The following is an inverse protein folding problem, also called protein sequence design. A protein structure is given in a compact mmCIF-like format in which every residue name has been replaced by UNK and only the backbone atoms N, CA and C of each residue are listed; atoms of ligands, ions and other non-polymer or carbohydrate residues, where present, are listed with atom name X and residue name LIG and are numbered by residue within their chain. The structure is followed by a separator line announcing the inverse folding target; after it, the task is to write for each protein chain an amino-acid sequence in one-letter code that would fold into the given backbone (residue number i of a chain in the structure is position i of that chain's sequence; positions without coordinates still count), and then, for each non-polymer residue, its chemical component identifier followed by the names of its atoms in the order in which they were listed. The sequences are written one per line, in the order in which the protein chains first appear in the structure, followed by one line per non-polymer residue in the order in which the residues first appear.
data_IF_506283926826
#
_entry.id   IF_506283926826
#
_cell.length_a   1.000
_cell.length_b   1.000
_cell.length_c   1.000
_cell.angle_alpha   90.00
_cell.angle_beta   90.00
_cell.angle_gamma   90.00
#
_symmetry.space_group_name_H-M   'P 1'
#
loop_
_entity.id
_entity.type
_entity.pdbx_description
1 polymer ?
#
# COMPACT_ATOMS: atom_id res chain seq x y z
N UNK A 1 18.38 7.24 -9.79
CA UNK A 1 18.46 7.89 -8.48
C UNK A 1 19.89 7.47 -7.96
N UNK A 2 20.63 8.07 -7.73
CA UNK A 2 21.57 8.08 -7.02
C UNK A 2 21.93 8.36 -5.79
N UNK A 3 23.57 8.14 -5.04
CA UNK A 3 23.71 8.39 -3.45
C UNK A 3 23.49 10.28 -3.17
N UNK A 4 23.86 11.16 -4.32
CA UNK A 4 22.98 12.19 -3.80
C UNK A 4 21.66 12.31 -4.39
N UNK A 5 20.68 11.23 -4.59
CA UNK A 5 19.31 11.85 -4.56
C UNK A 5 18.81 10.81 -3.57
N UNK A 6 19.78 10.32 -2.78
CA UNK A 6 19.08 9.24 -1.44
C UNK A 6 19.27 10.53 -0.32
N UNK A 7 20.60 11.09 -0.55
CA UNK A 7 21.21 12.19 0.42
C UNK A 7 20.05 13.48 0.60
N UNK A 8 19.43 13.91 -0.48
CA UNK A 8 18.45 15.07 -0.33
C UNK A 8 17.53 14.37 -0.10
N UNK A 9 16.35 12.98 -0.50
CA UNK A 9 15.43 12.46 0.58
C UNK A 9 15.95 12.30 1.85
N UNK A 10 16.88 12.30 2.27
CA UNK A 10 17.16 12.03 4.07
C UNK A 10 16.73 12.99 4.91
N UNK A 11 17.27 14.45 4.56
CA UNK A 11 16.87 15.93 4.43
C UNK A 11 15.85 16.09 5.16
N UNK A 12 14.66 15.09 4.47
CA UNK A 12 13.24 15.64 4.77
C UNK A 12 12.84 14.82 5.97
N UNK A 13 13.35 14.00 6.35
CA UNK A 13 13.06 13.04 7.27
C UNK A 13 14.15 13.15 8.89
N UNK A 14 14.09 13.29 9.65
CA UNK A 14 14.89 13.92 10.65
C UNK A 14 15.43 12.40 10.95
N UNK A 15 16.68 12.27 10.16
CA UNK A 15 17.78 11.19 10.30
C UNK A 15 17.84 10.83 11.86
N UNK A 16 17.48 9.62 12.26
CA UNK A 16 18.17 9.33 13.87
C UNK A 16 19.57 8.86 13.68
N UNK A 17 20.18 9.30 14.33
CA UNK A 17 21.77 9.10 14.51
C UNK A 17 21.84 8.52 15.43
N UNK A 18 22.49 6.95 14.73
CA UNK A 18 22.56 6.46 16.08
C UNK A 18 23.95 6.26 16.43
N UNK A 19 24.41 5.90 17.91
CA UNK A 19 25.77 6.39 18.61
C UNK A 19 26.62 6.08 17.84
N UNK A 20 27.02 5.86 16.31
CA UNK A 20 28.24 5.57 15.88
C UNK A 20 28.45 6.33 14.51
N UNK A 21 27.55 7.47 14.02
CA UNK A 21 27.93 8.20 13.07
C UNK A 21 27.74 7.24 11.75
N UNK A 22 26.80 6.38 11.78
CA UNK A 22 26.09 5.72 10.83
C UNK A 22 24.95 5.63 10.39
N UNK A 23 24.65 6.84 9.26
CA UNK A 23 23.24 7.06 8.52
C UNK A 23 22.47 6.06 8.13
N UNK A 24 21.62 5.63 9.02
CA UNK A 24 20.87 4.05 8.59
C UNK A 24 20.13 4.25 7.12
N UNK A 25 20.80 4.19 6.00
CA UNK A 25 20.37 3.98 4.80
C UNK A 25 19.53 2.78 4.65
N UNK A 26 18.91 2.22 5.40
CA UNK A 26 18.21 1.18 5.09
C UNK A 26 16.25 2.09 4.81
N UNK A 27 15.74 2.73 5.42
CA UNK A 27 14.99 3.29 5.13
C UNK A 27 14.93 4.38 3.98
N UNK A 28 16.07 4.83 3.23
CA UNK A 28 15.92 5.29 1.89
C UNK A 28 15.65 4.40 0.62
N UNK A 29 16.77 3.53 1.26
CA UNK A 29 16.87 2.20 0.31
C UNK A 29 15.66 0.96 -0.12
N UNK A 30 15.04 0.79 1.19
CA UNK A 30 13.90 0.51 0.81
C UNK A 30 12.60 1.17 -0.16
N UNK A 31 12.47 2.13 0.47
CA UNK A 31 11.85 3.24 -0.34
C UNK A 31 12.14 3.09 -2.04
N UNK A 32 13.38 3.46 -2.44
CA UNK A 32 13.88 3.38 -3.56
C UNK A 32 13.55 1.77 -4.36
N UNK A 33 13.87 0.93 -3.56
CA UNK A 33 13.40 -0.60 -4.21
C UNK A 33 11.94 -0.44 -4.20
N UNK A 34 11.11 -0.61 -3.24
CA UNK A 34 9.62 -0.26 -3.51
C UNK A 34 9.03 0.66 -4.40
N UNK A 35 9.59 1.94 -4.79
CA UNK A 35 9.24 2.38 -6.04
C UNK A 35 9.64 1.57 -7.40
N UNK A 36 10.24 1.06 -7.50
CA UNK A 36 10.82 0.72 -8.54
C UNK A 36 9.95 -0.91 -9.37
N UNK A 37 9.48 -1.37 -7.74
CA UNK A 37 8.97 -2.75 -8.00
C UNK A 37 7.08 -1.89 -7.96
N UNK A 38 6.67 -0.83 -7.43
CA UNK A 38 5.31 0.03 -7.88
C UNK A 38 5.21 0.00 -9.15
N UNK A 39 6.75 1.03 -9.73
CA UNK A 39 6.42 1.48 -11.07
C UNK A 39 7.00 0.09 -11.99
N UNK A 40 6.99 -0.90 -11.79
CA UNK A 40 7.55 -1.54 -12.92
C UNK A 40 8.50 -1.92 -13.20
N UNK A 41 9.47 -1.21 -12.83
CA UNK A 41 10.72 -0.93 -13.72
C UNK A 41 11.68 -2.19 -12.95
N UNK A 42 11.25 -3.07 -12.30
CA UNK A 42 11.21 -4.07 -11.46
C UNK A 42 10.34 -5.23 -11.20
N UNK A 43 10.18 -5.84 -12.74
CA UNK A 43 8.84 -6.60 -13.19
C UNK A 43 8.21 -7.68 -12.05
N UNK A 44 6.90 -7.45 -12.28
CA UNK A 44 6.95 -9.03 -11.15
C UNK A 44 6.92 -10.86 -11.64
N UNK A 45 7.18 -11.23 -10.95
CA UNK A 45 8.52 -12.09 -11.21
C UNK A 45 9.80 -11.85 -11.51
N UNK A 46 10.13 -10.46 -11.25
CA UNK A 46 11.93 -10.39 -11.93
C UNK A 46 12.59 -11.02 -10.67
N UNK A 47 13.88 -11.72 -10.90
CA UNK A 47 15.06 -11.89 -10.01
C UNK A 47 15.32 -10.86 -9.44
N UNK A 48 15.76 -10.35 -8.21
CA UNK A 48 16.22 -9.38 -7.35
C UNK A 48 17.97 -9.47 -7.09
N UNK A 49 19.05 -9.28 -8.03
CA UNK A 49 20.23 -9.28 -7.87
C UNK A 49 20.66 -8.39 -6.68
N UNK A 50 21.33 -8.92 -5.54
CA UNK A 50 22.14 -7.84 -4.58
C UNK A 50 22.72 -6.93 -4.98
N UNK A 51 23.99 -7.24 -5.62
CA UNK A 51 25.14 -7.21 -6.40
C UNK A 51 24.60 -5.62 -7.39
N UNK A 52 23.56 -5.88 -8.19
CA UNK A 52 23.14 -4.94 -9.61
C UNK A 52 22.90 -3.93 -8.41
N UNK A 53 21.57 -4.07 -7.55
CA UNK A 53 21.00 -3.02 -6.78
C UNK A 53 22.32 -2.47 -5.67
N UNK A 54 23.14 -2.90 -5.41
CA UNK A 54 24.27 -2.52 -4.65
C UNK A 54 24.83 -1.44 -5.80
N UNK A 55 24.97 -1.73 -6.74
CA UNK A 55 25.92 -1.19 -7.79
C UNK A 55 24.99 -0.38 -8.30
N UNK A 56 23.26 -0.02 -8.53
CA UNK A 56 22.72 1.32 -9.57
C UNK A 56 22.41 1.88 -8.28
N UNK A 57 22.13 1.11 -6.65
CA UNK A 57 21.65 2.55 -5.48
C UNK A 57 23.31 2.81 -5.15
N UNK A 58 24.34 3.08 -5.25
CA UNK A 58 25.89 3.31 -4.44
C UNK A 58 26.04 2.55 -3.15
N UNK A 59 25.14 2.04 -2.74
CA UNK A 59 24.98 1.79 -1.24
C UNK A 59 25.81 -0.10 -1.20
N UNK A 60 26.20 -0.42 0.42
CA UNK A 60 26.46 -1.68 0.58
C UNK A 60 25.99 -2.42 0.57
N UNK A 61 25.97 -3.88 0.43
CA UNK A 61 24.56 -4.72 0.68
C UNK A 61 24.11 -4.84 1.70
N UNK A 62 24.33 -4.57 3.36
CA UNK A 62 23.54 -4.99 4.25
C UNK A 62 22.31 -4.03 4.01
N UNK A 63 22.25 -2.84 4.03
CA UNK A 63 20.77 -2.15 3.52
C UNK A 63 20.06 -2.21 2.50
N UNK A 64 20.34 -3.13 1.60
CA UNK A 64 19.43 -4.03 0.64
C UNK A 64 19.21 -5.08 1.13
N UNK A 65 19.96 -5.92 2.11
CA UNK A 65 19.37 -7.26 2.65
C UNK A 65 18.24 -6.44 3.54
N UNK A 66 18.47 -5.85 4.16
CA UNK A 66 17.19 -5.07 5.05
C UNK A 66 16.31 -4.63 4.32
N UNK A 67 16.39 -3.60 3.36
CA UNK A 67 14.92 -3.19 2.92
C UNK A 67 14.54 -4.57 1.90
N UNK A 68 15.08 -5.91 1.70
CA UNK A 68 14.42 -7.11 0.71
C UNK A 68 13.88 -7.48 1.93
N UNK A 69 14.22 -7.81 2.92
CA UNK A 69 13.41 -8.59 4.75
C UNK A 69 11.98 -7.68 4.51
N UNK A 70 11.85 -6.26 4.98
CA UNK A 70 11.23 -5.70 4.93
C UNK A 70 10.16 -5.80 3.87
N UNK A 71 10.52 -5.61 2.76
CA UNK A 71 9.66 -6.19 1.45
C UNK A 71 9.17 -7.32 1.15
N UNK A 72 9.76 -8.20 2.04
CA UNK A 72 9.21 -9.67 1.76
C UNK A 72 8.30 -9.79 3.18
N UNK A 73 8.25 -8.94 4.13
CA UNK A 73 7.35 -9.30 5.12
C UNK A 73 6.15 -8.21 4.65
N UNK A 74 6.34 -7.30 3.80
CA UNK A 74 4.70 -6.49 2.98
C UNK A 74 4.13 -7.71 1.71
N UNK A 75 4.66 -9.11 1.77
CA UNK A 75 4.61 -9.80 0.52
C UNK A 75 4.83 -9.32 -0.58
N UNK A 76 5.63 -8.15 -1.41
CA UNK A 76 5.87 -7.49 -2.60
C UNK A 76 7.37 -7.74 -3.18
N UNK A 77 8.03 -9.14 -2.38
CA UNK A 77 9.58 -9.81 -2.42
C UNK A 77 9.24 -11.11 -1.94
N UNK A 78 9.48 -11.99 -2.71
CA UNK A 78 9.27 -13.32 -2.32
C UNK A 78 11.13 -14.01 -2.38
N UNK A 79 11.70 -14.65 -0.91
CA UNK A 79 12.75 -14.97 -0.72
C UNK A 79 12.61 -17.11 -0.90
N UNK A 80 13.13 -17.14 -1.48
CA UNK A 80 13.60 -18.71 -2.08
C UNK A 80 14.81 -19.00 -2.05
N UNK A 81 15.29 -20.35 -0.67
CA UNK A 81 16.53 -21.05 -0.32
C UNK A 81 17.19 -21.10 -1.39
N UNK A 82 18.51 -20.57 -1.66
CA UNK A 82 19.32 -21.16 -3.25
C UNK A 82 18.79 -20.15 -4.56
N UNK A 83 17.63 -19.45 -4.48
CA UNK A 83 16.99 -19.14 -5.65
C UNK A 83 17.25 -17.46 -5.21
N UNK A 84 17.21 -16.88 -3.95
CA UNK A 84 17.33 -15.87 -4.18
C UNK A 84 16.24 -14.88 -3.95
N UNK A 85 16.40 -13.59 -3.86
CA UNK A 85 14.58 -13.15 -3.74
C UNK A 85 14.73 -12.61 -5.28
N UNK A 86 13.21 -12.81 -5.53
CA UNK A 86 12.58 -12.48 -6.46
C UNK A 86 11.32 -11.41 -5.90
N UNK A 87 11.01 -10.47 -7.01
CA UNK A 87 9.50 -9.80 -7.05
C UNK A 87 7.99 -10.55 -7.10
N UNK A 88 7.53 -10.46 -6.61
CA UNK A 88 6.43 -11.31 -6.32
C UNK A 88 5.14 -10.82 -7.24
N UNK A 89 4.47 -12.55 -8.06
CA UNK A 89 4.40 -12.07 -9.28
C UNK A 89 2.72 -11.24 -8.74
N UNK A 90 2.29 -10.66 -9.66
CA UNK A 90 1.01 -10.31 -9.40
C UNK A 90 -0.06 -11.45 -8.97
N UNK A 91 -0.95 -11.03 -8.35
CA UNK A 91 -2.16 -12.08 -7.64
C UNK A 91 -3.23 -12.10 -8.58
N UNK A 92 -3.31 -13.18 -8.63
CA UNK A 92 -4.43 -14.26 -9.77
C UNK A 92 -6.12 -13.36 -8.67
N UNK A 93 -7.10 -13.10 -10.00
CA UNK A 93 -8.34 -13.05 -9.42
C UNK A 93 -8.80 -13.51 -8.20
N UNK A 94 -8.74 -14.76 -8.56
CA UNK A 94 -8.95 -15.84 -7.21
C UNK A 94 -8.08 -15.16 -6.11
N UNK A 95 -7.03 -15.11 -6.19
CA UNK A 95 -6.33 -14.21 -4.79
C UNK A 95 -6.83 -13.12 -4.06
N UNK A 96 -6.95 -12.02 -5.21
CA UNK A 96 -7.50 -11.04 -4.96
C UNK A 96 -8.90 -11.13 -4.22
N UNK A 97 -10.05 -11.45 -4.92
CA UNK A 97 -11.14 -12.33 -4.22
C UNK A 97 -11.21 -12.53 -2.73
N UNK A 98 -10.05 -13.70 -2.89
CA UNK A 98 -10.18 -14.33 -1.56
C UNK A 98 -9.33 -13.22 -0.59
N UNK A 99 -8.23 -12.52 -1.08
CA UNK A 99 -7.82 -11.36 -0.05
C UNK A 99 -8.98 -10.62 0.36
N UNK A 100 -9.99 -9.90 -0.63
CA UNK A 100 -11.05 -8.94 -0.08
C UNK A 100 -12.17 -9.46 0.64
N UNK A 101 -12.29 -11.10 0.28
CA UNK A 101 -13.27 -10.93 1.49
C UNK A 101 -12.77 -11.26 2.67
N UNK A 102 -11.53 -12.27 3.17
CA UNK A 102 -10.88 -11.51 4.13
C UNK A 102 -10.98 -10.01 4.65
N UNK A 103 -10.51 -9.13 3.63
CA UNK A 103 -10.77 -7.95 4.35
C UNK A 103 -12.21 -7.04 4.51
N UNK A 104 -13.28 -8.24 3.89
CA UNK A 104 -14.44 -7.62 4.18
C UNK A 104 -15.09 -8.09 5.51
N UNK A 105 -14.41 -9.14 5.77
CA UNK A 105 -14.93 -10.24 6.54
C UNK A 105 -14.49 -9.01 8.18
N UNK A 106 -13.07 -8.62 8.45
CA UNK A 106 -12.08 -7.73 9.38
C UNK A 106 -12.81 -6.60 9.49
N UNK A 107 -12.87 -5.76 8.17
CA UNK A 107 -13.30 -4.43 8.60
C UNK A 107 -15.13 -4.14 8.66
N UNK A 108 -15.64 -4.97 7.97
CA UNK A 108 -17.28 -4.79 8.23
C UNK A 108 -17.45 -4.91 10.01
N UNK A 109 -17.35 -6.02 11.15
CA UNK A 109 -16.97 -6.24 11.78
C UNK A 109 -16.52 -4.62 12.66
N UNK A 110 -15.19 -4.57 12.73
CA UNK A 110 -15.08 -2.99 12.70
C UNK A 110 -15.51 -2.22 12.60
N UNK A 111 -16.19 -1.78 11.38
CA UNK A 111 -16.86 -0.62 10.70
C UNK A 111 -17.84 -0.32 12.30
N UNK A 112 -18.76 -1.65 12.24
CA UNK A 112 -20.08 -1.48 13.48
C UNK A 112 -19.28 -1.51 14.62
N UNK A 113 -18.35 -1.87 15.06
CA UNK A 113 -17.80 -1.33 16.32
C UNK A 113 -17.19 -0.01 16.60
N UNK A 114 -17.03 0.84 15.69
CA UNK A 114 -15.92 1.99 15.48
C UNK A 114 -17.24 2.53 15.85
N UNK A 115 -18.05 2.73 15.36
CA UNK A 115 -19.74 3.30 15.19
C UNK A 115 -19.79 3.15 17.01
N UNK A 116 -19.92 2.34 17.22
CA UNK A 116 -20.48 2.07 18.57
C UNK A 116 -19.08 2.71 19.62
N UNK A 117 -17.83 2.70 19.63
CA UNK A 117 -17.27 2.89 20.54
C UNK A 117 -16.00 3.94 20.30
N UNK A 118 -16.05 4.57 19.03
CA UNK A 118 -15.34 5.35 18.53
C UNK A 118 -15.25 6.65 19.42
N UNK A 119 -13.83 7.20 19.85
CA UNK A 119 -13.89 8.83 20.58
C UNK A 119 -13.73 9.60 19.77
N UNK A 120 -14.29 10.85 20.23
CA UNK A 120 -13.32 12.07 19.91
C UNK A 120 -12.26 11.68 19.13
N UNK A 121 -11.25 11.45 19.92
CA UNK A 121 -9.77 11.28 19.39
C UNK A 121 -9.67 10.31 17.79
N UNK A 122 -10.23 9.43 17.58
CA UNK A 122 -10.52 8.46 16.54
C UNK A 122 -10.98 9.17 15.52
N UNK A 123 -12.28 9.96 15.74
CA UNK A 123 -12.80 10.42 14.64
C UNK A 123 -11.91 11.99 14.02
N UNK A 124 -11.33 12.93 14.64
CA UNK A 124 -10.60 13.84 14.43
C UNK A 124 -9.03 13.04 13.78
N UNK A 125 -8.55 11.67 14.12
CA UNK A 125 -7.92 11.00 13.51
C UNK A 125 -8.20 10.82 11.98
N UNK A 126 -9.38 10.07 11.87
CA UNK A 126 -9.89 9.67 10.82
C UNK A 126 -9.99 11.29 9.56
N UNK A 127 -10.20 12.05 10.07
CA UNK A 127 -10.89 13.36 9.53
C UNK A 127 -9.43 14.13 8.79
N UNK A 128 -8.24 13.63 9.15
CA UNK A 128 -7.03 13.96 8.98
C UNK A 128 -6.58 13.58 7.93
N UNK A 129 -6.60 12.63 7.94
CA UNK A 129 -6.72 11.24 6.82
C UNK A 129 -7.10 11.71 5.62
N UNK A 130 -8.76 11.62 5.72
CA UNK A 130 -9.66 11.83 4.79
C UNK A 130 -9.12 13.44 4.13
N UNK A 131 -9.17 14.67 4.84
CA UNK A 131 -8.69 16.18 4.57
C UNK A 131 -7.70 15.95 3.85
N UNK A 132 -6.49 15.19 4.39
CA UNK A 132 -5.28 14.88 3.58
C UNK A 132 -5.28 14.38 1.54
N UNK A 133 -6.32 13.32 1.95
CA UNK A 133 -6.47 13.02 0.47
C UNK A 133 -7.10 13.31 -0.54
N UNK A 134 -8.47 14.47 0.14
CA UNK A 134 -8.99 15.55 -0.92
C UNK A 134 -8.53 16.76 -1.57
N UNK A 135 -6.87 16.40 -0.79
CA UNK A 135 -6.34 17.95 -1.00
C UNK A 135 -5.25 16.98 -2.12
N UNK A 136 -5.26 15.77 -1.88
CA UNK A 136 -4.36 15.47 -3.43
C UNK A 136 -4.45 15.25 -4.45
N UNK A 137 -3.97 15.20 -5.93
CA UNK A 137 -4.75 14.91 -7.53
C UNK A 137 -4.03 14.25 -7.53
N UNK A 138 -3.60 12.39 -7.07
CA UNK A 138 -2.26 11.52 -7.97
C UNK A 138 -2.67 11.40 -9.27
N UNK A 139 -1.28 11.29 -9.66
CA UNK A 139 -0.84 11.02 -11.21
C UNK A 139 -0.84 9.14 -11.14
N UNK A 140 -0.75 8.79 -12.48
CA UNK A 140 -0.37 7.89 -12.57
C UNK A 140 0.69 7.10 -12.27
N UNK A 141 2.24 8.13 -11.58
CA UNK A 141 2.70 7.57 -11.38
C UNK A 141 2.83 7.44 -10.30
N UNK A 142 3.40 5.78 -9.09
CA UNK A 142 3.24 5.78 -8.35
C UNK A 142 3.78 6.74 -6.96
N UNK A 143 4.98 7.29 -7.34
CA UNK A 143 5.71 8.92 -6.32
C UNK A 143 4.38 9.41 -6.25
N UNK A 144 3.64 10.19 -7.22
CA UNK A 144 2.62 10.89 -7.11
C UNK A 144 1.41 10.16 -5.85
N UNK A 145 1.21 9.01 -6.29
CA UNK A 145 -0.05 8.75 -5.96
C UNK A 145 0.07 7.32 -4.14
N UNK A 146 1.54 7.37 -4.18
CA UNK A 146 2.02 7.18 -3.06
C UNK A 146 1.54 7.75 -1.62
N UNK A 147 1.68 9.13 -1.92
CA UNK A 147 1.29 9.86 -0.81
C UNK A 147 -0.38 9.46 -0.35
N UNK A 148 -1.37 9.80 -1.50
CA UNK A 148 -2.69 8.73 -1.33
C UNK A 148 -2.89 7.70 -0.86
N UNK A 149 -2.12 6.85 -1.25
CA UNK A 149 -2.62 5.71 -1.00
C UNK A 149 -1.72 4.99 0.96
N UNK A 150 -0.86 5.99 1.38
CA UNK A 150 -0.44 5.94 3.09
C UNK A 150 -1.43 6.63 3.83
N UNK A 151 -2.28 7.79 3.16
CA UNK A 151 -3.40 8.13 3.82
C UNK A 151 -4.59 7.06 3.63
N UNK A 152 -5.25 6.61 2.55
CA UNK A 152 -5.60 5.56 2.86
C UNK A 152 -6.16 4.35 3.30
N UNK A 153 -4.38 3.70 3.58
CA UNK A 153 -4.21 2.85 4.52
C UNK A 153 -4.29 2.86 5.33
N UNK A 154 -3.80 4.46 6.03
CA UNK A 154 -4.08 4.87 7.26
C UNK A 154 -5.26 4.82 8.03
N UNK A 155 -6.24 5.69 7.08
CA UNK A 155 -8.24 5.92 7.48
C UNK A 155 -8.82 4.40 7.62
N UNK A 156 -8.07 3.27 7.02
CA UNK A 156 -9.05 1.99 7.68
C UNK A 156 -8.36 1.22 8.72
N UNK A 157 -6.61 1.49 8.15
CA UNK A 157 -6.31 1.64 9.80
C UNK A 157 -6.60 2.02 11.37
N UNK A 158 -6.93 3.52 11.17
CA UNK A 158 -7.67 4.08 12.36
C UNK A 158 -9.29 3.70 12.16
N UNK A 159 -10.04 2.77 10.89
CA UNK A 159 -11.65 2.58 11.39
C UNK A 159 -11.06 1.56 11.95
N UNK A 160 -10.08 0.05 11.78
CA UNK A 160 -10.22 -0.99 12.73
C UNK A 160 -9.94 -0.38 14.10
N UNK A 161 -8.73 0.50 13.94
CA UNK A 161 -8.72 1.27 15.94
C UNK A 161 -9.66 1.29 16.59
N UNK A 162 -10.54 2.29 16.12
CA UNK A 162 -11.53 1.99 16.73
C UNK A 162 -12.65 1.52 16.91
N UNK A 163 -12.20 0.41 16.47
CA UNK A 163 -13.54 -0.87 17.18
C UNK A 163 -13.34 -0.95 18.52
N UNK A 164 -11.70 -0.69 18.96
CA UNK A 164 -11.26 -1.23 20.41
C UNK A 164 -11.39 -2.36 20.63
N UNK A 165 -10.48 -3.10 19.53
CA UNK A 165 -10.32 -4.76 19.39
C UNK A 165 -8.52 -5.00 18.95
N UNK A 166 -7.78 -4.72 19.95
CA UNK A 166 -6.05 -4.99 19.16
C UNK A 166 -5.83 -6.69 18.93
N UNK A 167 -6.85 -7.46 18.88
CA UNK A 167 -6.59 -8.77 18.12
C UNK A 167 -6.96 -8.33 16.71
N UNK A 168 -8.20 -7.78 16.45
CA UNK A 168 -8.96 -7.33 15.04
C UNK A 168 -7.88 -6.36 14.28
N UNK A 169 -7.51 -5.64 15.12
CA UNK A 169 -5.88 -4.57 14.64
C UNK A 169 -4.76 -5.91 14.20
N UNK A 170 -4.83 -6.23 14.99
CA UNK A 170 -3.05 -6.70 14.61
C UNK A 170 -3.34 -7.89 13.85
N UNK A 171 -4.39 -8.17 12.97
CA UNK A 171 -5.36 -8.96 12.51
C UNK A 171 -4.98 -8.47 11.29
N UNK A 172 -5.46 -7.32 11.23
CA UNK A 172 -5.75 -6.30 9.85
C UNK A 172 -4.76 -5.90 9.21
N UNK A 173 -3.62 -5.70 10.37
CA UNK A 173 -2.28 -4.87 10.05
C UNK A 173 -1.48 -6.42 9.29
N UNK A 174 -1.47 -7.31 9.63
CA UNK A 174 -0.65 -8.43 9.22
C UNK A 174 -0.74 -8.72 7.71
N UNK A 175 -2.35 -8.29 7.34
CA UNK A 175 -2.87 -8.81 6.50
C UNK A 175 -2.37 -7.90 4.78
N UNK A 176 -1.47 -6.99 4.88
CA UNK A 176 -0.82 -6.03 4.59
C UNK A 176 -1.49 -5.81 2.68
N UNK A 177 -2.80 -5.58 3.01
CA UNK A 177 -3.66 -5.54 2.23
C UNK A 177 -3.15 -4.29 0.93
N UNK A 178 -3.34 -3.05 1.25
CA UNK A 178 -2.75 -2.04 0.62
C UNK A 178 -1.45 -2.06 -0.21
N UNK A 179 -0.33 -2.83 0.67
CA UNK A 179 1.07 -3.03 0.03
C UNK A 179 0.89 -4.03 -1.45
N UNK A 180 -0.21 -5.12 -0.92
CA UNK A 180 -0.05 -6.04 -2.16
C UNK A 180 -0.63 -5.94 -3.24
N UNK A 181 -1.69 -4.71 -2.86
CA UNK A 181 -2.45 -4.27 -4.31
C UNK A 181 -2.21 -3.38 -5.01
N UNK A 182 -1.37 -2.20 -4.15
CA UNK A 182 -0.69 -0.71 -4.44
C UNK A 182 -0.52 -0.64 -5.96
N UNK A 183 -0.07 -1.92 -6.80
CA UNK A 183 0.84 -2.12 -7.98
C UNK A 183 -0.29 -2.19 -9.19
N UNK A 184 -1.92 -2.00 -8.78
CA UNK A 184 -2.60 -2.18 -9.69
C UNK A 184 -3.75 -0.86 -9.74
N UNK A 185 -3.12 0.12 -8.30
CA UNK A 185 -3.85 0.93 -8.15
C UNK A 185 -3.62 2.51 -8.80
N UNK A 186 -2.36 2.37 -9.14
CA UNK A 186 -1.67 3.75 -10.12
C UNK A 186 -2.57 4.24 -11.41
N UNK A 187 -2.86 2.88 -11.62
CA UNK A 187 -3.99 3.12 -13.24
C UNK A 187 -4.83 3.49 -13.35
N UNK A 188 -5.51 3.84 -11.74
CA UNK A 188 -7.16 4.69 -11.48
C UNK A 188 -7.05 5.85 -11.68
N UNK A 189 -7.93 6.43 -13.00
CA UNK A 189 -8.52 7.29 -13.29
C UNK A 189 -9.08 8.34 -12.10
N UNK A 190 -9.37 9.46 -12.85
CA UNK A 190 -9.56 10.92 -11.81
C UNK A 190 -11.06 10.52 -11.26
N UNK A 191 -11.60 9.67 -11.97
CA UNK A 191 -13.06 9.35 -11.68
C UNK A 191 -12.93 8.44 -10.73
N UNK A 192 -12.10 7.50 -10.51
CA UNK A 192 -12.12 6.65 -9.66
C UNK A 192 -11.43 6.93 -8.33
N UNK A 193 -10.85 7.68 -8.67
CA UNK A 193 -10.35 8.71 -7.27
C UNK A 193 -11.76 9.49 -6.39
N UNK A 194 -12.37 9.88 -7.71
CA UNK A 194 -13.29 11.22 -6.91
C UNK A 194 -14.49 10.32 -6.57
N UNK A 195 -15.05 8.96 -6.61
CA UNK A 195 -16.15 7.93 -6.60
C UNK A 195 -15.63 7.54 -4.88
N UNK A 196 -13.73 7.05 -5.14
CA UNK A 196 -13.47 6.47 -3.72
C UNK A 196 -13.56 7.83 -2.47
N UNK A 197 -13.21 8.49 -2.72
CA UNK A 197 -13.69 10.16 -1.78
C UNK A 197 -14.63 9.72 -1.23
N UNK A 198 -16.19 9.92 -2.10
CA UNK A 198 -17.20 9.60 -1.93
C UNK A 198 -17.54 8.77 -0.78
N UNK A 199 -17.13 7.58 -1.05
CA UNK A 199 -17.37 6.47 -0.30
C UNK A 199 -16.49 6.67 1.02
N UNK A 200 -15.36 7.01 0.79
CA UNK A 200 -14.48 6.64 2.33
C UNK A 200 -15.32 8.27 3.36
N UNK A 201 -15.80 9.16 2.68
CA UNK A 201 -16.56 10.23 3.30
C UNK A 201 -18.23 9.68 4.27
N UNK A 202 -18.74 8.97 3.19
CA UNK A 202 -19.60 7.60 3.55
C UNK A 202 -19.60 6.88 5.12
N UNK A 203 -18.47 6.44 4.63
CA UNK A 203 -17.46 5.40 5.77
C UNK A 203 -17.70 6.49 7.31
N UNK A 204 -17.14 7.27 6.87
CA UNK A 204 -16.71 8.29 8.03
C UNK A 204 -17.93 8.72 8.53
N UNK A 205 -19.12 9.13 7.68
CA UNK A 205 -20.54 10.03 8.64
C UNK A 205 -21.31 8.97 8.79
N UNK A 206 -21.22 7.97 8.70
CA UNK A 206 -21.82 6.73 9.20
C UNK A 206 -21.19 6.34 10.88
N UNK A 207 -20.12 6.46 10.76
CA UNK A 207 -18.97 6.46 12.10
C UNK A 207 -19.39 7.37 12.70
N UNK A 208 -19.55 8.43 12.27
CA UNK A 208 -19.75 10.13 12.95
C UNK A 208 -21.20 10.04 13.91
N UNK A 209 -22.40 9.49 13.20
CA UNK A 209 -23.54 9.49 13.58
C UNK A 209 -23.68 8.45 14.71
N UNK A 210 -22.96 7.57 14.45
CA UNK A 210 -22.93 6.05 15.41
C UNK A 210 -23.62 5.23 14.63
N UNK A 211 -23.72 5.27 13.56
CA UNK A 211 -24.73 4.19 12.88
C UNK A 211 -24.18 3.04 12.24
N UNK A 212 -24.35 2.04 13.07
CA UNK A 212 -23.22 0.83 12.82
C UNK A 212 -23.82 -0.07 11.70
N UNK A 213 -24.92 -0.07 11.33
CA UNK A 213 -25.38 -0.43 9.43
C UNK A 213 -25.38 -0.17 8.71
N UNK A 214 -25.27 1.37 8.82
CA UNK A 214 -25.05 2.48 7.41
C UNK A 214 -23.14 2.23 7.04
N UNK A 215 -22.61 2.19 8.63
CA UNK A 215 -21.30 1.90 8.09
C UNK A 215 -20.73 0.70 7.53
N UNK A 216 -21.04 -0.19 7.99
CA UNK A 216 -21.14 -1.93 7.20
C UNK A 216 -21.61 -1.51 6.14
N UNK A 217 -22.75 -0.85 5.29
CA UNK A 217 -23.30 -0.81 4.45
C UNK A 217 -22.76 -0.13 3.42
N UNK A 218 -21.89 0.81 3.36
CA UNK A 218 -20.68 1.91 2.94
C UNK A 218 -19.57 0.87 2.72
N UNK A 219 -18.58 0.45 3.88
CA UNK A 219 -17.64 0.23 4.02
C UNK A 219 -17.68 -1.49 2.26
N UNK A 220 -18.83 -2.17 2.69
CA UNK A 220 -19.23 -3.03 2.12
C UNK A 220 -19.33 -2.84 0.54
N UNK A 221 -20.19 -1.62 0.11
CA UNK A 221 -19.61 -1.08 -1.14
C UNK A 221 -18.56 -0.39 -1.63
N UNK A 222 -17.58 -0.28 -0.70
CA UNK A 222 -16.60 0.77 -1.39
C UNK A 222 -15.63 -0.52 -1.15
N UNK A 223 -15.36 -1.33 -0.50
CA UNK A 223 -14.42 -2.89 -0.70
C UNK A 223 -15.05 -3.53 -1.69
N UNK A 224 -16.26 -3.72 -2.33
CA UNK A 224 -16.67 -4.26 -3.75
C UNK A 224 -16.70 -3.69 -4.43
N UNK A 225 -16.32 -2.64 -4.79
CA UNK A 225 -16.20 -1.38 -6.01
C UNK A 225 -14.50 -1.89 -5.94
N UNK A 226 -13.77 -1.29 -4.83
CA UNK A 226 -12.35 -1.70 -5.30
C UNK A 226 -11.86 -2.83 -5.62
N UNK A 227 -12.65 -3.76 -5.30
CA UNK A 227 -12.33 -5.35 -5.92
C UNK A 227 -12.64 -5.13 -7.35
N UNK A 228 -13.62 -4.67 -8.10
CA UNK A 228 -13.43 -4.81 -9.10
C UNK A 228 -12.66 -3.83 -10.49
N UNK A 229 -12.70 -2.70 -9.37
CA UNK A 229 -10.85 -1.76 -10.06
C UNK A 229 -10.08 -2.56 -10.59
N UNK A 230 -9.30 -3.12 -8.61
CA UNK A 230 -8.49 -4.20 -9.31
C UNK A 230 -8.44 -5.14 -10.06
N UNK A 231 -9.44 -6.07 -10.59
CA UNK A 231 -9.94 -6.68 -11.32
C UNK A 231 -9.67 -6.70 -12.85
N UNK A 232 -10.00 -5.42 -13.13
CA UNK A 232 -9.89 -4.81 -14.41
C UNK A 232 -8.56 -4.34 -14.69
N UNK A 233 -8.25 -3.75 -13.63
CA UNK A 233 -6.69 -3.23 -13.83
C UNK A 233 -5.78 -4.25 -14.36
N UNK A 234 -5.74 -5.20 -13.52
CA UNK A 234 -4.97 -6.54 -13.14
C UNK A 234 -4.76 -7.05 -14.76
N UNK A 235 -5.98 -6.93 -15.68
CA UNK A 235 -6.42 -7.40 -17.04
C UNK A 235 -5.52 -6.35 -17.85
N UNK A 236 -5.90 -5.24 -17.78
CA UNK A 236 -5.31 -4.20 -18.57
C UNK A 236 -3.87 -4.49 -18.63
N UNK A 237 -2.96 -5.03 -17.29
CA UNK A 237 -1.73 -4.74 -16.94
C UNK A 237 -1.44 -6.31 -18.16
N UNK A 238 -1.65 -7.51 -17.55
CA UNK A 238 -1.51 -8.46 -18.54
C UNK A 238 -1.65 -8.56 -20.10
N UNK A 239 -2.76 -7.67 -20.71
CA UNK A 239 -2.52 -6.88 -21.95
C UNK A 239 -2.13 -6.43 -22.63
N UNK A 240 -1.42 -5.80 -21.72
CA UNK A 240 -0.19 -4.42 -22.02
C UNK A 240 1.43 -5.90 -21.95
N UNK A 241 1.13 -6.20 -21.09
CA UNK A 241 2.71 -6.92 -21.10
C UNK A 241 2.44 -8.01 -22.37
N UNK A 242 1.62 -8.39 -22.37
CA UNK A 242 1.67 -9.33 -23.77
C UNK A 242 1.76 -8.51 -24.97
N UNK A 243 1.47 -7.68 -25.27
CA UNK A 243 1.52 -6.78 -26.05
C UNK A 243 3.62 -6.15 -26.56
N UNK A 244 4.07 -5.96 -25.15
CA UNK A 244 5.34 -5.73 -25.50
C UNK A 244 6.38 -6.68 -25.31
N UNK A 245 6.10 -8.08 -25.08
CA UNK A 245 6.63 -9.19 -25.39
C UNK A 245 6.92 -9.23 -26.94
N UNK A 246 5.30 -9.19 -27.70
CA UNK A 246 5.22 -9.25 -28.93
C UNK A 246 5.90 -8.15 -30.18
N UNK A 247 6.41 -7.01 -29.66
CA UNK A 247 7.21 -5.92 -30.65
C UNK A 247 8.52 -6.21 -30.53
N UNK A 248 9.09 -6.99 -29.55
CA UNK A 248 10.15 -7.21 -29.61
C UNK A 248 10.86 -8.54 -30.60
N UNK A 249 10.25 -9.11 -31.26
CA UNK A 249 10.62 -10.51 -31.59
C UNK A 249 9.88 -10.12 -33.29
#
# INVERSE_FOLDING_TARGET
MTVKDIGQMAGQTEARVDNGGRTVLSAPVYEAIKERIMDQVLPPGSRLNIDALTLKLGVSQTPIREALVRLAAEQLVAFVPFKGYSVTPLPTHRQISDLMHVRRLLERDASRLAAMRRTGGDLRRMERELSAMETLRPTPQFRDFRTYTQHDQRFHELLVAASDNAVLLNTFLRLSVHAQLARFVHDIGEVDYQENMIEHREIYDAVLVRDGERAVAALSQHIGRYEQVLSENRDAHIANASYANKAVL
#
